data_IF_796344800063
#
_entry.id   IF_796344800063
#
_cell.length_a   1.000
_cell.length_b   1.000
_cell.length_c   1.000
_cell.angle_alpha   90.00
_cell.angle_beta   90.00
_cell.angle_gamma   90.00
#
_symmetry.space_group_name_H-M   'P 1'
#
loop_
_entity.id
_entity.type
_entity.pdbx_description
1 polymer ?
#
# COMPACT_ATOMS: atom_id res chain seq x y z
N UNK A 1 -7.27 14.42 -18.97
CA UNK A 1 -6.39 15.01 -18.29
C UNK A 1 -6.54 13.78 -16.90
N UNK A 2 -6.31 13.27 -16.31
CA UNK A 2 -6.67 12.07 -15.34
C UNK A 2 -7.54 12.65 -13.80
N UNK A 3 -8.09 12.10 -13.60
CA UNK A 3 -8.53 12.63 -12.16
C UNK A 3 -8.03 11.88 -11.30
N UNK A 4 -6.95 11.43 -11.30
CA UNK A 4 -6.45 10.29 -10.29
C UNK A 4 -4.81 10.42 -10.91
N UNK A 5 -4.50 11.60 -10.22
CA UNK A 5 -3.11 12.24 -10.97
C UNK A 5 -1.74 11.72 -10.45
N UNK A 6 -1.78 10.77 -9.26
CA UNK A 6 -0.85 10.40 -8.16
C UNK A 6 -0.50 9.15 -8.34
N UNK A 7 1.01 8.92 -7.71
CA UNK A 7 1.17 7.91 -8.01
C UNK A 7 1.60 7.74 -6.42
N UNK A 8 1.68 6.03 -5.92
CA UNK A 8 1.98 5.68 -4.22
C UNK A 8 2.53 4.45 -4.68
N UNK A 9 3.51 4.27 -3.88
CA UNK A 9 4.45 2.95 -3.35
C UNK A 9 3.97 2.44 -2.55
N UNK A 10 3.01 1.05 -2.88
CA UNK A 10 2.51 0.06 -1.97
C UNK A 10 3.53 -1.36 -1.78
N UNK A 11 3.65 -1.07 -0.11
CA UNK A 11 4.28 -2.49 0.32
C UNK A 11 3.65 -3.23 0.99
N UNK A 12 3.37 -4.90 0.67
CA UNK A 12 3.12 -5.87 1.08
C UNK A 12 4.20 -6.50 1.95
N UNK A 13 4.60 -6.20 2.91
CA UNK A 13 5.72 -7.17 3.91
C UNK A 13 5.09 -8.19 4.40
N UNK A 14 6.31 -9.27 4.44
CA UNK A 14 6.13 -10.10 5.88
C UNK A 14 7.38 -10.46 6.45
N UNK A 15 7.53 -10.83 7.10
CA UNK A 15 8.75 -10.92 8.57
C UNK A 15 8.86 -12.47 8.75
N UNK A 16 9.95 -13.67 7.49
CA UNK A 16 10.30 -14.63 7.70
C UNK A 16 11.12 -15.37 8.41
N UNK A 17 10.91 -16.43 9.21
CA UNK A 17 12.20 -16.86 10.10
C UNK A 17 12.40 -17.94 9.16
N UNK A 18 13.72 -18.49 8.82
CA UNK A 18 14.22 -19.62 8.67
C UNK A 18 14.80 -20.13 9.23
N UNK A 19 15.42 -21.32 9.03
CA UNK A 19 15.53 -22.23 10.12
C UNK A 19 17.25 -22.00 10.49
N UNK A 20 17.92 -21.40 9.13
CA UNK A 20 19.16 -21.56 9.20
C UNK A 20 19.62 -19.97 10.25
N UNK A 21 18.44 -19.16 9.95
CA UNK A 21 17.99 -17.73 10.78
C UNK A 21 17.11 -17.34 11.75
N UNK A 22 17.24 -18.52 13.09
CA UNK A 22 16.21 -18.42 13.85
C UNK A 22 16.05 -16.85 14.54
N UNK A 23 16.91 -16.07 14.51
CA UNK A 23 17.08 -14.70 15.64
C UNK A 23 17.09 -13.55 14.95
N UNK A 24 17.51 -13.99 13.75
CA UNK A 24 17.26 -12.45 12.79
C UNK A 24 16.05 -12.80 11.73
N UNK A 25 14.62 -12.28 11.84
CA UNK A 25 13.46 -12.95 10.48
C UNK A 25 14.15 -12.42 9.25
N UNK A 26 13.56 -12.77 8.17
CA UNK A 26 14.44 -12.44 6.92
C UNK A 26 12.80 -11.26 6.72
N UNK A 27 13.47 -10.04 6.20
CA UNK A 27 12.13 -9.19 5.62
C UNK A 27 12.09 -9.50 4.04
N UNK A 28 10.83 -9.62 3.74
CA UNK A 28 10.40 -9.95 2.47
C UNK A 28 8.89 -8.34 2.02
N UNK A 29 9.85 -8.15 1.61
CA UNK A 29 8.97 -6.70 0.64
C UNK A 29 8.21 -6.66 -0.79
N UNK A 30 7.11 -7.47 -0.92
CA UNK A 30 6.26 -7.18 -2.34
C UNK A 30 5.86 -5.47 -2.76
N UNK A 31 6.65 -5.15 -3.33
CA UNK A 31 6.30 -3.77 -3.62
C UNK A 31 5.79 -3.73 -4.82
N UNK A 32 4.45 -2.78 -5.53
CA UNK A 32 3.97 -2.69 -6.29
C UNK A 32 3.78 -0.99 -6.53
N UNK A 33 4.02 -0.18 -7.46
CA UNK A 33 3.68 1.20 -8.12
C UNK A 33 2.37 1.12 -8.68
N UNK A 34 1.84 1.86 -8.48
CA UNK A 34 0.23 1.93 -8.37
C UNK A 34 -0.02 3.67 -8.75
N UNK A 35 0.13 3.91 -10.50
CA UNK A 35 0.01 4.71 -11.04
C UNK A 35 -1.59 5.47 -11.18
N UNK A 36 -2.01 6.47 -10.89
CA UNK A 36 -3.50 6.81 -11.75
C UNK A 36 -4.27 6.19 -10.37
N UNK A 37 -3.50 7.12 -9.40
CA UNK A 37 -4.54 7.16 -8.20
C UNK A 37 -4.89 8.50 -7.78
N UNK A 38 -5.93 8.44 -6.61
CA UNK A 38 -5.81 9.88 -5.93
C UNK A 38 -5.36 9.70 -4.31
N UNK A 39 -4.23 10.24 -3.83
CA UNK A 39 -3.85 10.74 -2.52
C UNK A 39 -5.02 12.32 -1.74
N UNK A 40 -5.44 11.60 -0.94
CA UNK A 40 -6.20 12.90 -0.58
C UNK A 40 -5.64 12.97 1.02
N UNK A 41 -4.68 14.37 0.89
CA UNK A 41 -4.30 14.54 2.49
C UNK A 41 -4.93 15.54 3.04
N UNK A 42 -6.31 16.39 2.58
CA UNK A 42 -6.77 17.57 3.32
C UNK A 42 -7.61 17.38 4.93
N UNK A 43 -7.35 15.85 5.16
CA UNK A 43 -8.41 15.53 6.27
C UNK A 43 -7.20 15.81 7.42
N UNK A 44 -5.74 15.53 7.22
CA UNK A 44 -4.70 15.41 8.40
C UNK A 44 -4.83 16.26 9.76
N UNK A 45 -4.94 17.46 8.54
CA UNK A 45 -4.88 18.54 9.55
C UNK A 45 -5.97 18.87 10.78
N UNK A 46 -6.74 18.59 10.36
CA UNK A 46 -8.05 18.90 11.28
C UNK A 46 -8.15 17.15 12.57
N UNK A 47 -7.52 16.63 12.20
CA UNK A 47 -8.10 15.26 13.15
C UNK A 47 -6.75 15.37 14.24
N UNK A 48 -5.99 16.05 14.07
CA UNK A 48 -4.99 15.72 14.81
C UNK A 48 -5.28 17.12 16.48
N UNK A 49 -6.43 18.09 16.09
CA UNK A 49 -6.66 18.61 16.77
C UNK A 49 -7.86 18.31 18.08
N UNK A 50 -8.79 17.29 17.42
CA UNK A 50 -9.40 16.81 18.07
C UNK A 50 -8.83 15.58 19.31
N UNK A 51 -8.26 15.51 18.85
CA UNK A 51 -7.25 14.05 19.70
C UNK A 51 -7.84 12.37 19.32
N UNK A 52 -8.50 12.69 18.22
CA UNK A 52 -9.05 11.11 17.47
C UNK A 52 -7.85 10.14 17.26
N UNK A 53 -7.57 9.37 18.58
CA UNK A 53 -6.82 8.38 17.79
C UNK A 53 -7.03 7.72 16.86
N UNK A 54 -6.42 6.89 15.87
CA UNK A 54 -6.77 5.84 14.53
C UNK A 54 -7.61 6.74 14.12
N UNK A 55 -7.57 7.31 13.76
CA UNK A 55 -8.50 8.60 12.41
C UNK A 55 -7.58 8.37 11.30
N UNK A 56 -8.32 8.39 10.40
CA UNK A 56 -7.31 8.17 9.10
C UNK A 56 -6.07 9.72 8.36
N UNK A 57 -5.12 9.59 8.40
CA UNK A 57 -4.71 11.30 7.85
C UNK A 57 -4.53 11.25 6.17
N UNK A 58 -5.02 10.56 5.51
CA UNK A 58 -5.00 10.49 4.30
C UNK A 58 -6.38 9.69 3.67
N UNK A 59 -6.75 10.06 3.08
CA UNK A 59 -7.65 8.85 2.24
C UNK A 59 -7.08 8.98 0.92
N UNK A 60 -6.72 7.09 0.45
CA UNK A 60 -6.06 6.96 -0.81
C UNK A 60 -7.17 6.05 -2.20
N UNK A 61 -7.34 7.18 -3.20
CA UNK A 61 -8.39 6.40 -4.29
C UNK A 61 -8.13 5.56 -5.20
N UNK A 62 -8.44 4.29 -5.22
CA UNK A 62 -7.48 3.38 -6.52
C UNK A 62 -8.41 2.71 -7.42
N UNK A 63 -8.49 3.49 -8.13
CA UNK A 63 -9.66 2.78 -9.43
C UNK A 63 -9.68 1.26 -9.78
N UNK A 64 -10.41 0.84 -10.65
CA UNK A 64 -10.32 -0.76 -10.51
C UNK A 64 -9.04 -1.34 -11.78
N UNK A 65 -9.09 -0.09 -12.56
CA UNK A 65 -8.49 -0.15 -13.89
C UNK A 65 -6.62 0.48 -13.70
N UNK A 66 -6.95 0.39 -12.14
CA UNK A 66 -4.91 1.16 -11.89
C UNK A 66 -3.87 0.59 -12.56
N UNK A 67 -3.13 1.59 -13.04
CA UNK A 67 -1.62 0.75 -13.55
C UNK A 67 -0.78 0.34 -12.40
N UNK A 68 -1.22 -1.05 -12.40
CA UNK A 68 -0.08 -1.28 -10.95
C UNK A 68 1.05 -2.73 -11.31
N UNK A 69 2.08 -2.02 -11.40
CA UNK A 69 3.51 -2.81 -11.89
C UNK A 69 4.19 -3.21 -10.90
N UNK A 70 4.92 -4.47 -10.47
CA UNK A 70 6.15 -4.09 -9.68
C UNK A 70 6.90 -3.46 -9.41
N UNK A 71 7.24 -3.11 -8.42
CA UNK A 71 8.22 -1.89 -8.46
C UNK A 71 9.73 -2.32 -8.83
N UNK A 72 9.90 -3.79 -9.06
CA UNK A 72 11.71 -4.30 -9.07
C UNK A 72 11.63 -4.48 -10.56
N UNK A 73 10.58 -5.28 -11.57
CA UNK A 73 11.05 -5.58 -12.32
C UNK A 73 9.31 -4.52 -13.59
N UNK A 74 9.22 -4.24 -13.20
CA UNK A 74 7.89 -3.10 -13.96
C UNK A 74 6.22 -4.15 -14.50
N UNK A 75 6.74 -5.69 -14.14
CA UNK A 75 5.72 -6.39 -14.38
C UNK A 75 4.43 -6.16 -13.81
N UNK A 76 3.43 -6.22 -14.78
CA UNK A 76 2.15 -5.73 -14.54
C UNK A 76 1.30 -6.74 -13.23
N UNK A 77 0.45 -6.56 -11.91
CA UNK A 77 0.19 -6.84 -10.99
C UNK A 77 -1.33 -6.97 -11.23
N UNK A 78 -2.10 -7.86 -10.44
CA UNK A 78 -3.53 -7.67 -10.43
C UNK A 78 -3.84 -7.78 -8.86
N UNK A 79 -4.82 -7.49 -8.49
CA UNK A 79 -5.82 -7.60 -7.11
C UNK A 79 -5.81 -8.91 -6.59
N UNK A 80 -5.66 -9.30 -5.38
CA UNK A 80 -5.96 -10.35 -4.97
C UNK A 80 -6.64 -9.86 -3.71
N UNK A 81 -7.45 -10.63 -2.95
CA UNK A 81 -7.43 -10.56 -1.60
C UNK A 81 -6.52 -11.18 -0.46
N UNK A 82 -6.12 -10.79 0.20
CA UNK A 82 -5.20 -10.66 1.45
C UNK A 82 -4.60 -12.51 1.48
N UNK A 83 -5.72 -13.21 1.88
CA UNK A 83 -5.73 -14.36 1.58
C UNK A 83 -5.16 -15.17 1.20
N UNK A 84 -5.66 -14.54 -0.41
CA UNK A 84 -5.04 -15.21 -1.53
C UNK A 84 -4.26 -14.82 -1.81
N UNK A 85 -3.43 -13.54 -1.69
CA UNK A 85 -2.53 -12.96 -1.63
C UNK A 85 -0.90 -14.15 -1.22
N UNK A 86 -1.24 -14.05 -0.02
CA UNK A 86 -0.11 -14.46 0.84
C UNK A 86 -0.04 -16.49 0.78
N UNK A 87 -0.99 -16.64 0.17
CA UNK A 87 -1.21 -18.52 -0.25
C UNK A 87 -0.72 -18.62 -1.54
N UNK A 88 -0.72 -17.53 -2.21
CA UNK A 88 -0.15 -17.36 -3.86
C UNK A 88 1.22 -17.82 -3.91
N UNK A 89 1.86 -19.16 -5.07
CA UNK A 89 3.30 -19.26 -5.28
C UNK A 89 4.24 -17.71 -5.82
N UNK A 90 3.11 -17.43 -7.02
CA UNK A 90 3.90 -15.95 -7.48
C UNK A 90 3.06 -14.42 -6.98
N UNK A 91 3.67 -13.97 -6.22
CA UNK A 91 2.92 -12.84 -5.33
C UNK A 91 4.01 -11.74 -6.12
N UNK A 92 5.02 -12.07 -7.07
CA UNK A 92 4.92 -10.82 -7.99
C UNK A 92 4.22 -10.29 -9.09
N UNK A 93 3.07 -11.22 -9.18
CA UNK A 93 2.38 -11.10 -10.37
C UNK A 93 1.32 -10.33 -9.73
N UNK A 94 1.15 -10.00 -8.36
CA UNK A 94 -0.48 -9.64 -7.84
C UNK A 94 0.43 -8.71 -6.27
N UNK A 95 -1.13 -8.15 -6.37
CA UNK A 95 -1.07 -6.97 -4.88
C UNK A 95 -1.98 -7.26 -3.97
N UNK A 96 -2.46 -6.50 -3.08
CA UNK A 96 -3.45 -6.22 -1.97
C UNK A 96 -3.01 -5.33 -1.12
N UNK A 97 -4.54 -5.38 -0.79
CA UNK A 97 -4.69 -4.51 0.82
C UNK A 97 -5.07 -4.87 2.22
N UNK A 98 -4.51 -4.81 2.57
CA UNK A 98 -4.70 -5.29 4.54
C UNK A 98 -5.25 -4.44 5.47
N UNK A 99 -5.23 -4.50 6.22
CA UNK A 99 -5.53 -3.51 7.56
C UNK A 99 -4.48 -3.82 8.69
N UNK A 100 -3.61 -3.50 8.19
CA UNK A 100 -2.22 -4.17 9.30
C UNK A 100 -0.87 -3.18 8.90
N UNK A 101 -0.08 -3.98 9.83
CA UNK A 101 1.27 -3.04 10.19
C UNK A 101 2.05 -3.21 9.01
N UNK A 102 1.44 -4.90 8.45
CA UNK A 102 2.45 -5.39 7.03
C UNK A 102 2.17 -3.90 5.50
N UNK A 103 1.26 -3.50 5.64
CA UNK A 103 0.70 -3.20 4.26
C UNK A 103 0.85 -1.50 4.87
N UNK A 104 1.64 -0.97 3.79
CA UNK A 104 1.41 0.40 3.70
C UNK A 104 2.07 1.30 2.48
N UNK A 105 1.88 2.61 2.44
CA UNK A 105 2.12 2.79 0.98
C UNK A 105 2.85 4.31 1.26
N UNK A 106 3.55 5.11 0.42
CA UNK A 106 4.27 6.20 0.63
C UNK A 106 4.15 6.97 -0.76
N UNK A 107 4.00 7.97 -0.89
CA UNK A 107 3.64 8.88 -2.20
C UNK A 107 4.85 9.05 -3.04
N UNK A 108 4.54 8.59 -4.42
CA UNK A 108 5.35 9.04 -5.40
C UNK A 108 6.28 7.46 -5.48
N UNK A 109 7.10 7.44 -5.97
CA UNK A 109 8.32 5.95 -6.41
C UNK A 109 9.06 6.03 -5.24
N UNK A 110 8.95 5.06 -4.41
CA UNK A 110 9.73 4.92 -3.44
C UNK A 110 10.01 3.21 -3.44
N UNK A 111 10.63 2.54 -4.09
CA UNK A 111 10.91 1.48 -3.93
C UNK A 111 12.67 0.94 -3.87
N UNK A 112 12.22 0.31 -2.44
CA UNK A 112 13.20 -0.14 -1.72
C UNK A 112 13.09 -1.81 -1.10
N UNK A 113 13.86 -2.53 -1.86
CA UNK A 113 13.27 -4.02 -1.62
C UNK A 113 14.13 -4.34 0.23
N UNK A 114 15.20 -3.46 0.25
CA UNK A 114 15.76 -4.29 1.49
C UNK A 114 15.57 -3.27 2.48
N UNK A 115 14.63 -2.08 2.69
CA UNK A 115 14.57 -1.30 3.60
C UNK A 115 13.38 -1.80 4.76
N UNK A 116 13.40 -1.60 5.75
CA UNK A 116 12.31 -1.96 7.04
C UNK A 116 11.11 -0.70 7.08
N UNK A 117 10.24 -0.94 7.19
CA UNK A 117 9.24 0.39 7.54
C UNK A 117 9.96 1.38 7.92
N UNK A 118 10.59 1.46 9.07
CA UNK A 118 11.75 2.37 10.39
C UNK A 118 11.94 3.08 9.45
N UNK A 119 13.11 2.66 8.15
CA UNK A 119 13.87 3.17 7.04
C UNK A 119 13.27 3.74 6.72
N UNK A 120 12.31 3.43 5.84
CA UNK A 120 11.13 4.18 4.90
C UNK A 120 10.36 5.34 5.34
N UNK A 121 10.07 5.07 6.75
CA UNK A 121 9.52 6.28 7.34
C UNK A 121 10.25 7.23 8.00
N UNK A 122 11.49 7.31 7.92
CA UNK A 122 12.88 8.24 8.32
C UNK A 122 13.34 8.71 6.94
N UNK A 123 12.93 8.03 6.32
CA UNK A 123 13.43 8.54 4.91
C UNK A 123 12.28 9.51 4.17
N UNK A 124 10.91 9.37 4.52
CA UNK A 124 10.06 9.82 3.50
C UNK A 124 9.13 10.50 4.22
N UNK A 125 8.72 11.75 3.85
CA UNK A 125 7.33 12.47 5.08
C UNK A 125 6.26 11.67 5.21
N UNK A 126 5.74 11.26 3.81
CA UNK A 126 4.53 11.02 3.34
C UNK A 126 4.51 8.98 2.80
N UNK A 127 4.91 8.88 4.31
CA UNK A 127 4.14 7.18 4.74
C UNK A 127 3.29 7.12 5.22
N UNK A 128 2.35 6.40 5.16
CA UNK A 128 1.22 5.76 5.24
C UNK A 128 0.70 4.60 5.60
N UNK A 129 0.70 3.96 7.05
CA UNK A 129 -0.25 2.33 7.27
C UNK A 129 -1.79 2.25 6.72
N UNK A 130 -1.69 1.26 6.07
CA UNK A 130 -3.37 1.29 5.91
C UNK A 130 -3.89 0.74 7.05
N UNK A 131 -5.14 2.17 7.55
CA UNK A 131 -5.61 1.67 8.52
C UNK A 131 -7.33 1.28 8.34
N UNK A 132 -7.55 1.88 7.04
CA UNK A 132 -8.77 1.25 6.66
C UNK A 132 -9.00 0.54 5.35
N UNK A 133 -10.03 -0.52 4.79
CA UNK A 133 -10.02 -0.87 3.26
C UNK A 133 -11.35 -0.87 2.79
N UNK A 134 -11.77 0.10 2.09
CA UNK A 134 -13.65 -0.37 1.55
C UNK A 134 -13.69 -0.09 -0.05
N UNK A 135 -14.15 -1.20 -0.17
CA UNK A 135 -14.42 -1.11 -1.88
C UNK A 135 -15.72 -0.87 -1.89
N UNK A 136 -15.65 0.19 -2.96
CA UNK A 136 -16.99 1.14 -3.67
C UNK A 136 -17.07 0.18 -5.14
N UNK A 137 -18.28 -0.70 -4.89
CA UNK A 137 -18.91 -1.44 -6.22
C UNK A 137 -19.92 -0.46 -6.64
N UNK A 138 -18.95 0.40 -7.95
CA UNK A 138 -20.43 1.19 -8.73
C UNK A 138 -20.73 0.74 -10.29
N UNK A 139 -20.21 -0.70 -10.18
CA UNK A 139 -19.94 -1.03 -11.43
C UNK A 139 -18.65 -0.47 -12.63
N UNK A 140 -18.48 -1.71 -13.27
CA UNK A 140 -17.39 -1.51 -14.60
C UNK A 140 -16.33 -0.45 -13.92
N UNK A 141 -15.65 0.60 -14.77
CA UNK A 141 -14.68 1.38 -14.21
C UNK A 141 -14.76 2.58 -13.27
N UNK A 142 -16.12 3.02 -13.18
CA UNK A 142 -16.20 3.72 -11.75
C UNK A 142 -15.91 2.82 -10.44
N UNK A 143 -15.94 1.73 -10.41
CA UNK A 143 -15.55 0.72 -8.75
C UNK A 143 -14.20 1.55 -8.75
N UNK A 144 -13.77 1.69 -7.23
CA UNK A 144 -12.74 1.61 -6.82
C UNK A 144 -12.31 1.79 -5.50
N UNK A 145 -10.96 1.27 -4.77
CA UNK A 145 -11.16 1.05 -3.40
C UNK A 145 -10.65 2.56 -2.39
N UNK A 146 -11.63 2.60 -1.44
CA UNK A 146 -11.27 3.62 -0.61
C UNK A 146 -10.21 3.69 0.20
N UNK A 147 -9.08 3.98 0.45
CA UNK A 147 -8.21 3.34 1.74
C UNK A 147 -7.73 4.43 2.25
N UNK A 148 -8.36 4.17 3.98
CA UNK A 148 -7.43 5.33 4.72
C UNK A 148 -6.10 4.75 5.11
N UNK A 149 -5.48 5.84 5.45
CA UNK A 149 -3.84 5.93 6.17
C UNK A 149 -3.91 6.57 7.27
N UNK A 150 -2.57 6.45 7.81
CA UNK A 150 -2.71 6.98 9.11
C UNK A 150 -1.07 6.70 9.29
#
# INVERSE_FOLDING_TARGET
>A
MSMFPHVVTLYNTKSIELPENKFEPTLVNHITVLRGVLLDASKGANVNKSGLEGADAVTLYIPVNVDAVDGLTGRKKRYVGPGEFWNADDKDSLWTLSVSRDCFFVKGEAVHPDWTVQTIKAAYDNVYDVSKVDFKDFGGDMSHFQVGGA
#
